data_IF_439573721955
#
_entry.id   IF_439573721955
#
_cell.length_a   1.000
_cell.length_b   1.000
_cell.length_c   1.000
_cell.angle_alpha   90.00
_cell.angle_beta   90.00
_cell.angle_gamma   90.00
#
_symmetry.space_group_name_H-M   'P 1'
#
loop_
_entity.id
_entity.type
_entity.pdbx_description
1 polymer ?
#
# COMPACT_ATOMS: atom_id res chain seq x y z
N UNK A 1 4.79 10.72 -16.17
CA UNK A 1 3.23 10.39 -15.34
C UNK A 1 2.41 11.12 -16.31
N UNK A 2 1.23 10.47 -15.86
CA UNK A 2 -0.35 11.54 -16.39
C UNK A 2 -1.18 10.99 -15.48
N UNK A 3 -2.52 11.86 -15.67
CA UNK A 3 -3.61 11.59 -14.56
C UNK A 3 -4.72 12.07 -14.90
N UNK A 4 -6.17 11.46 -15.47
CA UNK A 4 -6.87 12.16 -15.99
C UNK A 4 -8.00 11.40 -15.51
N UNK A 5 -9.45 12.57 -15.30
CA UNK A 5 -10.38 12.21 -14.50
C UNK A 5 -11.64 12.92 -15.62
N UNK A 6 -12.86 11.78 -15.67
CA UNK A 6 -14.27 12.42 -16.33
C UNK A 6 -14.95 12.14 -15.89
N UNK A 7 -15.87 13.44 -14.76
CA UNK A 7 -16.85 12.98 -13.96
C UNK A 7 -18.37 13.56 -15.38
N UNK A 8 -19.88 12.94 -14.86
CA UNK A 8 -20.54 13.56 -15.36
C UNK A 8 -22.11 13.03 -14.32
N UNK A 9 -22.45 14.04 -13.84
CA UNK A 9 -23.96 14.02 -12.77
C UNK A 9 -24.99 14.61 -13.53
N UNK A 10 -26.19 13.92 -13.40
CA UNK A 10 -27.43 14.52 -14.06
C UNK A 10 -28.37 14.14 -12.64
N UNK A 11 -28.89 14.77 -12.95
CA UNK A 11 -30.44 15.23 -12.03
C UNK A 11 -31.59 15.07 -12.93
N UNK A 12 -32.30 13.30 -12.60
CA UNK A 12 -33.13 12.65 -13.03
C UNK A 12 -34.57 13.18 -12.88
N UNK A 13 -35.10 14.17 -11.79
CA UNK A 13 -36.34 14.27 -11.33
C UNK A 13 -36.01 15.73 -10.71
N UNK A 14 -36.97 16.43 -10.13
CA UNK A 14 -37.54 17.53 -9.43
C UNK A 14 -37.19 17.18 -7.86
N UNK A 15 -37.77 16.40 -7.74
CA UNK A 15 -36.96 15.44 -6.02
C UNK A 15 -35.89 15.71 -5.68
N UNK A 16 -34.43 15.60 -6.88
CA UNK A 16 -33.51 15.74 -6.86
C UNK A 16 -32.49 14.12 -6.64
N UNK A 17 -33.03 13.39 -6.96
CA UNK A 17 -32.50 12.18 -6.92
C UNK A 17 -31.27 12.14 -8.47
N UNK A 18 -30.26 11.63 -8.27
CA UNK A 18 -29.48 12.40 -9.21
C UNK A 18 -28.32 10.52 -9.76
N UNK A 19 -27.90 10.60 -11.08
CA UNK A 19 -26.85 9.49 -11.22
C UNK A 19 -25.64 10.16 -11.53
N UNK A 20 -24.72 9.52 -11.26
CA UNK A 20 -23.22 9.86 -11.49
C UNK A 20 -22.09 8.99 -12.02
N UNK A 21 -21.44 9.54 -12.99
CA UNK A 21 -20.64 8.36 -13.80
C UNK A 21 -19.27 9.05 -13.61
N UNK A 22 -18.17 8.91 -13.17
CA UNK A 22 -17.46 8.96 -13.19
C UNK A 22 -15.93 7.35 -14.06
N UNK A 23 -15.08 8.29 -14.36
CA UNK A 23 -14.18 7.43 -15.15
C UNK A 23 -12.73 8.55 -14.69
N UNK A 24 -11.51 7.51 -14.55
CA UNK A 24 -10.49 8.11 -13.80
C UNK A 24 -8.77 6.69 -14.35
N UNK A 25 -8.23 7.61 -14.88
CA UNK A 25 -7.09 6.75 -15.37
C UNK A 25 -6.11 7.33 -14.24
N UNK A 26 -4.68 6.77 -13.99
CA UNK A 26 -3.35 6.80 -13.89
C UNK A 26 -2.51 6.00 -14.26
N UNK A 27 -1.54 6.74 -15.03
CA UNK A 27 -0.39 6.27 -15.59
C UNK A 27 0.69 6.39 -15.13
N UNK A 28 1.83 5.95 -14.66
CA UNK A 28 2.95 6.63 -13.90
C UNK A 28 4.08 5.15 -14.19
N UNK A 29 5.19 5.70 -14.87
CA UNK A 29 6.56 4.81 -15.23
C UNK A 29 7.62 5.58 -14.46
N UNK A 30 8.91 5.15 -14.33
CA UNK A 30 9.79 5.37 -13.83
C UNK A 30 11.23 5.09 -13.48
N UNK A 31 12.49 5.36 -14.08
CA UNK A 31 13.69 4.44 -13.78
C UNK A 31 14.43 4.79 -12.53
N UNK A 32 14.41 4.15 -11.81
CA UNK A 32 15.76 4.49 -10.77
C UNK A 32 16.84 4.13 -10.82
N UNK A 33 17.46 5.08 -11.11
CA UNK A 33 19.37 4.20 -10.95
C UNK A 33 19.91 4.77 -10.53
N UNK A 34 21.27 3.38 -9.56
CA UNK A 34 21.90 4.06 -8.17
C UNK A 34 23.27 2.99 -8.87
N UNK A 35 24.17 3.60 -7.93
CA UNK A 35 25.04 2.86 -7.84
C UNK A 35 25.26 2.41 -6.22
N UNK A 36 25.98 1.63 -5.64
CA UNK A 36 26.14 1.29 -4.53
C UNK A 36 27.84 0.11 -4.36
N UNK A 37 28.60 0.96 -3.84
CA UNK A 37 30.04 0.30 -3.66
C UNK A 37 29.84 0.16 -1.67
N UNK A 38 30.47 -1.09 -1.49
CA UNK A 38 30.49 -1.54 0.34
C UNK A 38 31.37 -2.33 -0.26
N UNK A 39 32.62 -2.28 0.88
CA UNK A 39 33.17 -3.58 1.85
C UNK A 39 32.61 -3.76 3.18
N UNK A 40 32.50 -5.36 3.43
CA UNK A 40 31.82 -5.73 4.45
C UNK A 40 32.97 -6.81 4.62
N UNK A 41 33.42 -6.13 6.11
CA UNK A 41 34.47 -7.12 6.88
C UNK A 41 33.17 -7.76 7.80
N UNK A 42 33.27 -9.70 7.58
CA UNK A 42 33.09 -10.49 8.67
C UNK A 42 34.19 -10.98 9.63
N UNK A 43 34.14 -10.38 10.96
CA UNK A 43 34.78 -11.02 11.59
C UNK A 43 34.88 -12.29 12.46
N UNK A 44 34.00 -12.58 12.47
CA UNK A 44 33.50 -14.10 12.72
C UNK A 44 34.09 -15.22 11.87
N UNK A 45 33.60 -14.53 10.53
CA UNK A 45 33.83 -15.76 9.53
C UNK A 45 34.68 -15.33 9.07
N UNK A 46 35.41 -16.95 8.64
CA UNK A 46 37.09 -16.76 8.02
C UNK A 46 37.42 -17.33 6.90
N UNK A 47 37.98 -16.80 5.53
CA UNK A 47 38.62 -16.98 4.75
C UNK A 47 39.02 -18.33 4.67
N UNK A 48 39.31 -18.93 3.64
CA UNK A 48 40.46 -20.43 3.75
C UNK A 48 41.85 -20.10 4.25
N UNK A 49 42.22 -19.31 4.37
CA UNK A 49 43.99 -18.84 4.65
C UNK A 49 43.44 -18.40 6.40
N UNK A 50 42.24 -18.21 7.01
CA UNK A 50 42.42 -17.99 8.48
C UNK A 50 41.96 -16.55 8.68
N UNK A 51 41.86 -15.82 7.59
CA UNK A 51 41.77 -14.07 7.59
C UNK A 51 40.68 -14.16 7.77
N UNK A 52 39.77 -12.61 7.78
CA UNK A 52 38.40 -12.05 7.96
C UNK A 52 38.27 -12.49 6.89
N UNK A 53 36.78 -12.73 6.82
CA UNK A 53 36.40 -12.41 5.27
C UNK A 53 35.74 -11.25 4.70
N UNK A 54 36.18 -10.89 3.41
CA UNK A 54 35.59 -9.29 2.93
C UNK A 54 34.80 -10.21 1.99
N UNK A 55 33.75 -9.15 1.95
CA UNK A 55 32.59 -9.11 0.75
C UNK A 55 32.69 -7.63 0.03
N UNK A 56 33.45 -7.45 -0.84
CA UNK A 56 33.62 -6.08 -1.57
C UNK A 56 32.42 -6.13 -2.51
N UNK A 57 31.68 -4.84 -2.96
CA UNK A 57 30.72 -4.89 -4.25
C UNK A 57 30.84 -3.66 -4.69
N UNK A 58 30.95 -3.67 -5.99
CA UNK A 58 30.45 -2.18 -6.86
C UNK A 58 29.95 -2.54 -7.79
N UNK A 59 28.14 -2.05 -7.70
CA UNK A 59 27.28 -2.25 -8.05
C UNK A 59 26.28 -1.13 -9.10
N UNK A 60 26.25 -1.61 -9.98
CA UNK A 60 24.89 -0.70 -10.77
C UNK A 60 23.46 -1.38 -10.23
N UNK A 61 22.38 -1.00 -10.18
CA UNK A 61 21.10 -1.23 -9.99
C UNK A 61 20.13 -0.11 -11.16
N UNK A 62 19.12 -0.48 -11.41
CA UNK A 62 18.68 -0.05 -12.55
C UNK A 62 16.80 -0.50 -12.07
N UNK A 63 16.33 -0.11 -11.89
CA UNK A 63 14.78 0.05 -11.22
C UNK A 63 13.96 0.69 -11.75
N UNK A 64 13.71 0.01 -13.54
CA UNK A 64 12.29 0.16 -14.28
C UNK A 64 10.89 0.11 -13.13
N UNK A 65 9.91 0.79 -13.15
CA UNK A 65 9.13 0.98 -12.53
C UNK A 65 7.51 1.41 -13.62
N UNK A 66 6.56 0.73 -13.54
CA UNK A 66 5.40 0.83 -14.30
C UNK A 66 3.87 1.15 -12.85
N UNK A 67 3.36 1.60 -13.24
CA UNK A 67 1.85 1.45 -12.56
C UNK A 67 0.83 2.38 -13.00
N UNK A 68 0.02 1.14 -13.82
CA UNK A 68 -1.03 1.44 -14.32
C UNK A 68 -2.92 1.67 -13.30
N UNK A 69 -3.68 2.38 -13.18
CA UNK A 69 -4.50 2.18 -12.90
C UNK A 69 -6.39 2.79 -13.35
N UNK A 70 -7.18 1.86 -13.48
CA UNK A 70 -8.24 2.05 -13.84
C UNK A 70 -9.59 2.74 -12.84
N UNK A 71 -10.28 3.41 -12.80
CA UNK A 71 -11.65 3.44 -11.98
C UNK A 71 -12.34 4.03 -12.69
N UNK A 72 -13.95 2.87 -12.64
CA UNK A 72 -14.96 3.51 -13.19
C UNK A 72 -16.09 3.22 -11.84
N UNK A 73 -16.75 4.60 -11.89
CA UNK A 73 -17.70 4.76 -11.08
C UNK A 73 -19.06 4.75 -11.41
N UNK A 74 -20.14 4.09 -10.66
CA UNK A 74 -21.49 4.49 -11.03
C UNK A 74 -21.86 4.73 -9.34
N UNK A 75 -22.97 6.35 -8.97
CA UNK A 75 -23.64 6.29 -8.10
C UNK A 75 -24.81 6.92 -8.21
N UNK A 76 -25.90 6.45 -7.84
CA UNK A 76 -26.91 6.89 -7.38
C UNK A 76 -27.70 7.43 -6.36
N UNK A 77 -27.88 8.69 -5.91
CA UNK A 77 -28.82 9.57 -4.77
C UNK A 77 -30.43 9.07 -4.84
N UNK A 78 -30.59 9.03 -3.79
CA UNK A 78 -32.35 8.92 -3.91
C UNK A 78 -33.11 9.74 -2.34
N UNK A 79 -33.23 11.14 -2.75
CA UNK A 79 -33.89 11.87 -1.80
C UNK A 79 -35.14 11.21 -1.34
N UNK A 80 -35.33 11.16 0.14
CA UNK A 80 -36.65 10.25 0.43
C UNK A 80 -37.23 11.01 1.98
N UNK A 81 -38.07 11.93 1.17
CA UNK A 81 -38.56 13.06 2.14
C UNK A 81 -37.52 14.35 1.69
N UNK A 82 -37.80 15.49 2.68
CA UNK A 82 -37.16 16.46 3.15
C UNK A 82 -35.75 16.60 3.44
N UNK A 83 -35.67 15.21 4.37
CA UNK A 83 -34.38 15.21 5.90
C UNK A 83 -33.19 13.93 5.34
N UNK A 84 -33.71 12.49 4.27
CA UNK A 84 -33.34 11.74 4.03
C UNK A 84 -32.38 11.87 2.51
N UNK A 85 -31.47 11.50 2.42
CA UNK A 85 -30.81 10.54 1.58
C UNK A 85 -30.28 9.83 1.29
N UNK A 86 -30.56 8.56 0.44
CA UNK A 86 -30.02 7.40 0.37
C UNK A 86 -28.87 7.77 -0.97
N UNK A 87 -27.73 6.69 -0.49
CA UNK A 87 -26.83 6.70 -1.64
C UNK A 87 -26.49 5.12 -2.21
N UNK A 88 -26.63 4.64 -2.86
CA UNK A 88 -25.28 3.83 -3.48
C UNK A 88 -24.24 4.36 -4.51
N UNK A 89 -23.41 3.65 -4.47
CA UNK A 89 -22.45 3.64 -5.40
C UNK A 89 -21.56 2.35 -5.42
N UNK A 90 -21.36 2.16 -6.65
CA UNK A 90 -20.73 0.71 -7.37
C UNK A 90 -19.29 1.56 -7.93
N UNK A 91 -18.05 0.96 -7.65
CA UNK A 91 -16.92 1.58 -8.52
C UNK A 91 -16.41 -0.06 -8.75
N UNK A 92 -15.84 0.16 -10.04
CA UNK A 92 -14.89 -1.18 -10.46
C UNK A 92 -13.35 -0.26 -10.43
N UNK A 93 -12.82 -0.83 -9.91
CA UNK A 93 -11.00 -0.75 -10.32
C UNK A 93 -9.98 -1.93 -10.45
N UNK A 94 -9.12 -1.32 -11.32
CA UNK A 94 -7.52 -2.38 -11.65
C UNK A 94 -6.81 -1.28 -11.70
N UNK A 95 -5.99 -2.01 -11.31
CA UNK A 95 -4.48 -1.90 -11.08
C UNK A 95 -3.43 -3.02 -11.48
N UNK A 96 -2.49 -2.40 -12.03
CA UNK A 96 -1.12 -3.03 -12.85
C UNK A 96 0.27 -2.29 -12.12
N UNK A 97 1.03 -3.05 -11.58
CA UNK A 97 1.87 -2.50 -11.22
C UNK A 97 3.17 -3.16 -11.37
N UNK A 98 4.39 -2.92 -11.80
CA UNK A 98 5.57 -3.46 -12.38
C UNK A 98 7.07 -2.71 -11.53
N UNK A 99 7.49 -3.88 -10.84
CA UNK A 99 9.01 -3.22 -10.21
C UNK A 99 9.80 -4.46 -10.39
N UNK A 100 10.68 -3.79 -11.18
CA UNK A 100 11.68 -4.70 -11.32
C UNK A 100 12.99 -3.91 -10.81
N UNK A 101 14.06 -4.93 -10.44
CA UNK A 101 15.66 -4.33 -10.31
C UNK A 101 16.52 -5.20 -11.01
N UNK A 102 17.60 -4.81 -11.76
CA UNK A 102 18.43 -5.29 -12.24
C UNK A 102 19.78 -4.84 -11.97
N UNK A 103 20.58 -5.85 -11.17
CA UNK A 103 22.02 -5.89 -10.58
C UNK A 103 23.09 -5.90 -11.45
N UNK A 104 23.90 -5.11 -11.56
CA UNK A 104 25.22 -5.18 -11.96
C UNK A 104 26.22 -5.32 -11.59
N UNK A 105 27.19 -6.19 -11.54
CA UNK A 105 28.42 -6.07 -11.00
C UNK A 105 29.16 -5.13 -11.30
N UNK A 106 30.24 -4.46 -11.15
CA UNK A 106 31.30 -3.89 -11.77
C UNK A 106 32.18 -3.98 -11.07
N UNK A 107 32.64 -4.97 -10.47
CA UNK A 107 33.86 -4.90 -9.82
C UNK A 107 35.17 -5.59 -10.59
N UNK A 108 34.30 -6.35 -12.01
CA UNK A 108 35.51 -6.97 -12.82
C UNK A 108 35.59 -6.59 -13.83
N UNK A 109 35.06 -5.10 -14.02
CA UNK A 109 35.32 -4.88 -15.46
C UNK A 109 36.40 -3.98 -15.10
N UNK A 110 37.00 -3.33 -16.35
CA UNK A 110 38.30 -2.60 -16.39
C UNK A 110 38.46 -1.49 -16.28
N UNK A 111 37.21 -0.88 -16.28
CA UNK A 111 36.65 1.15 -16.25
C UNK A 111 35.98 0.62 -14.92
N UNK A 112 36.19 0.17 -13.85
CA UNK A 112 35.22 -0.02 -12.32
C UNK A 112 35.60 1.11 -11.75
N UNK A 113 37.04 1.52 -11.68
CA UNK A 113 37.59 2.08 -10.58
C UNK A 113 36.97 3.56 -10.20
N UNK A 114 36.01 4.36 -11.36
CA UNK A 114 35.34 5.56 -11.01
C UNK A 114 34.05 5.17 -10.11
N UNK A 115 33.45 5.84 -9.16
CA UNK A 115 32.24 5.53 -8.59
C UNK A 115 31.71 6.22 -9.14
N UNK A 116 30.35 5.80 -9.43
CA UNK A 116 29.17 6.91 -10.27
C UNK A 116 29.29 6.54 -12.01
N UNK A 117 30.39 6.06 -12.81
CA UNK A 117 30.20 6.07 -13.91
C UNK A 117 29.97 4.61 -14.47
N UNK A 118 29.37 4.16 -15.40
CA UNK A 118 28.87 2.95 -16.09
C UNK A 118 29.98 2.85 -17.28
N UNK A 119 30.82 2.07 -16.68
CA UNK A 119 31.81 1.04 -18.01
C UNK A 119 31.30 1.19 -19.25
N UNK A 120 32.23 0.79 -20.06
CA UNK A 120 31.33 0.33 -21.47
C UNK A 120 31.22 -1.72 -21.11
N UNK A 121 30.12 -2.02 -21.66
CA UNK A 121 29.58 -3.41 -21.73
C UNK A 121 29.59 -3.96 -20.23
N UNK A 122 29.09 -2.66 -19.35
CA UNK A 122 28.40 -3.17 -17.79
C UNK A 122 27.34 -4.53 -17.59
N UNK A 123 26.67 -4.39 -18.79
CA UNK A 123 25.84 -5.42 -18.84
C UNK A 123 26.39 -7.05 -19.06
N UNK A 124 27.33 -7.04 -18.97
CA UNK A 124 28.27 -7.85 -18.96
C UNK A 124 28.33 -9.13 -17.35
N UNK A 125 27.95 -7.83 -16.95
CA UNK A 125 27.83 -7.77 -15.16
C UNK A 125 26.84 -8.33 -14.67
N UNK A 126 25.74 -8.20 -15.43
CA UNK A 126 24.26 -8.85 -15.16
C UNK A 126 24.31 -9.78 -13.98
N UNK A 127 23.62 -10.10 -12.59
CA UNK A 127 23.59 -11.07 -11.82
C UNK A 127 22.35 -11.22 -11.33
N UNK A 128 21.67 -12.22 -12.06
CA UNK A 128 20.51 -12.75 -11.83
C UNK A 128 20.25 -13.09 -10.41
N UNK A 129 21.05 -13.59 -9.51
CA UNK A 129 20.27 -14.34 -8.01
C UNK A 129 20.47 -12.66 -7.60
N UNK A 130 21.13 -11.82 -8.01
CA UNK A 130 20.89 -10.35 -7.02
C UNK A 130 19.78 -9.55 -7.97
N UNK A 131 19.05 -9.56 -8.74
CA UNK A 131 17.92 -9.24 -9.27
C UNK A 131 16.31 -9.92 -9.06
N UNK A 132 15.49 -8.70 -9.22
CA UNK A 132 14.04 -9.50 -9.12
C UNK A 132 13.49 -8.57 -10.15
N UNK A 133 12.16 -9.28 -10.26
CA UNK A 133 11.13 -8.72 -11.22
C UNK A 133 9.88 -8.84 -10.40
N UNK A 134 8.47 -8.27 -10.08
CA UNK A 134 7.56 -8.35 -9.41
C UNK A 134 6.42 -7.95 -10.61
N UNK A 135 5.32 -8.44 -10.69
CA UNK A 135 4.44 -7.75 -11.16
C UNK A 135 3.29 -8.32 -10.35
N UNK A 136 2.33 -6.86 -10.39
CA UNK A 136 0.99 -7.33 -9.72
C UNK A 136 -0.28 -6.61 -10.45
N UNK A 137 -1.27 -7.45 -10.16
CA UNK A 137 -2.94 -7.02 -10.97
C UNK A 137 -4.06 -7.12 -9.94
N UNK A 138 -3.84 -6.08 -9.52
CA UNK A 138 -6.00 -5.94 -8.62
C UNK A 138 -6.82 -5.98 -9.51
N UNK A 139 -8.18 -6.68 -9.32
CA UNK A 139 -9.43 -6.00 -10.01
C UNK A 139 -10.20 -5.91 -8.41
N UNK A 140 -10.94 -4.82 -8.51
CA UNK A 140 -11.92 -4.48 -7.26
C UNK A 140 -12.98 -4.14 -7.71
N UNK A 141 -14.23 -4.48 -7.05
CA UNK A 141 -15.51 -4.24 -7.20
C UNK A 141 -16.21 -3.30 -5.51
N UNK A 142 -16.01 -2.35 -5.62
CA UNK A 142 -16.69 -1.35 -4.27
C UNK A 142 -18.22 -1.55 -4.68
N UNK A 143 -19.11 -1.34 -3.52
CA UNK A 143 -20.16 -1.64 -3.77
C UNK A 143 -20.13 -0.48 -1.97
N UNK A 144 -20.94 0.80 -2.06
CA UNK A 144 -20.96 1.89 -0.75
C UNK A 144 -22.29 2.03 -0.91
N UNK A 145 -23.21 1.85 0.25
CA UNK A 145 -24.59 1.65 0.54
C UNK A 145 -24.62 2.97 1.72
N UNK A 146 -25.01 4.13 1.43
CA UNK A 146 -25.09 5.20 2.96
C UNK A 146 -26.39 5.80 2.85
N UNK A 147 -26.86 6.16 4.00
CA UNK A 147 -27.72 6.93 4.11
C UNK A 147 -27.19 8.54 5.02
N UNK A 148 -28.07 9.20 4.74
CA UNK A 148 -27.64 11.10 5.09
C UNK A 148 -28.91 11.34 5.97
N UNK A 149 -29.11 11.76 7.14
CA UNK A 149 -30.12 12.88 7.46
C UNK A 149 -29.76 14.04 7.86
N UNK A 150 -30.43 14.77 7.38
CA UNK A 150 -29.69 16.36 7.59
C UNK A 150 -31.46 17.31 8.07
N UNK A 151 -31.29 18.00 9.49
CA UNK A 151 -32.15 19.03 10.13
C UNK A 151 -31.33 20.10 10.54
N UNK A 152 -31.81 21.11 11.29
CA UNK A 152 -31.98 22.15 11.88
C UNK A 152 -30.86 21.84 12.91
N UNK A 153 -31.08 20.69 14.00
CA UNK A 153 -30.65 20.19 14.88
C UNK A 153 -29.01 19.07 14.54
N UNK A 154 -29.78 17.94 13.88
CA UNK A 154 -29.01 16.91 13.60
C UNK A 154 -28.35 16.70 11.91
N UNK A 155 -27.09 16.34 11.97
CA UNK A 155 -26.82 16.11 10.85
C UNK A 155 -25.74 14.34 11.30
N UNK A 156 -26.37 13.35 10.15
CA UNK A 156 -26.45 12.07 10.52
C UNK A 156 -25.69 11.85 8.97
N UNK A 157 -24.98 10.77 9.02
CA UNK A 157 -24.33 9.81 7.70
C UNK A 157 -23.63 8.31 7.82
N UNK A 158 -24.24 7.54 7.39
CA UNK A 158 -23.81 6.21 8.07
C UNK A 158 -23.50 5.76 6.65
N UNK A 159 -22.63 5.23 6.62
CA UNK A 159 -22.19 4.48 5.09
C UNK A 159 -21.74 2.94 5.60
N UNK A 160 -21.43 1.67 4.62
CA UNK A 160 -20.69 0.94 4.93
C UNK A 160 -20.17 0.55 3.37
N UNK A 161 -19.10 0.62 2.91
CA UNK A 161 -18.43 -0.23 2.06
C UNK A 161 -18.07 -1.89 2.01
N UNK A 162 -18.35 -2.41 0.97
CA UNK A 162 -17.87 -3.35 0.83
C UNK A 162 -17.26 -3.86 -0.88
N UNK A 163 -15.64 -4.04 -0.56
CA UNK A 163 -15.06 -4.02 -1.61
C UNK A 163 -14.67 -5.75 -1.92
N UNK A 164 -15.07 -6.73 -2.70
CA UNK A 164 -14.25 -7.68 -2.70
C UNK A 164 -13.04 -7.42 -3.86
N UNK A 165 -11.83 -7.95 -3.70
CA UNK A 165 -10.78 -8.17 -4.84
C UNK A 165 -10.33 -8.95 -5.07
N UNK A 166 -10.02 -9.18 -6.25
CA UNK A 166 -8.68 -10.22 -6.66
C UNK A 166 -7.32 -9.94 -6.87
N UNK A 167 -6.26 -10.14 -6.27
CA UNK A 167 -5.19 -9.51 -6.22
C UNK A 167 -3.96 -11.10 -7.21
N UNK A 168 -3.25 -10.78 -8.08
CA UNK A 168 -1.98 -11.27 -8.27
C UNK A 168 -1.07 -10.87 -8.21
N UNK A 169 0.03 -11.17 -7.96
CA UNK A 169 1.47 -11.24 -7.86
C UNK A 169 2.44 -12.78 -8.66
N UNK A 170 3.36 -12.13 -9.33
CA UNK A 170 4.31 -13.06 -9.40
C UNK A 170 5.29 -12.64 -9.52
N UNK A 171 6.33 -13.35 -8.60
CA UNK A 171 7.98 -12.68 -8.42
C UNK A 171 8.61 -13.74 -9.10
N UNK A 172 10.11 -13.15 -9.33
CA UNK A 172 10.89 -13.50 -9.46
C UNK A 172 12.20 -13.21 -8.70
N UNK A 173 13.28 -14.06 -8.20
CA UNK A 173 14.43 -13.62 -7.22
C UNK A 173 15.21 -14.08 -7.67
N UNK A 174 16.18 -14.30 -8.84
CA UNK A 174 17.44 -14.90 -9.27
C UNK A 174 16.65 -16.07 -9.71
N UNK A 175 17.16 -17.59 -9.46
CA UNK A 175 16.24 -18.47 -10.00
C UNK A 175 14.96 -19.04 -9.71
N UNK A 176 14.57 -18.03 -8.52
CA UNK A 176 13.50 -18.60 -7.37
C UNK A 176 12.14 -17.96 -7.89
N UNK A 177 11.67 -18.56 -8.19
CA UNK A 177 9.98 -17.86 -9.06
C UNK A 177 9.01 -18.45 -8.26
N UNK A 178 8.06 -17.37 -7.75
CA UNK A 178 6.72 -17.95 -7.14
C UNK A 178 5.53 -16.63 -7.65
N UNK A 179 4.34 -16.94 -7.78
CA UNK A 179 3.41 -16.49 -8.25
C UNK A 179 1.94 -16.87 -6.99
N UNK A 180 0.66 -15.96 -6.66
CA UNK A 180 0.11 -16.25 -6.22
C UNK A 180 -1.28 -15.38 -6.53
N UNK A 181 -1.97 -15.93 -5.90
CA UNK A 181 -3.55 -15.17 -6.34
C UNK A 181 -4.54 -15.11 -5.10
N UNK A 182 -5.32 -14.20 -4.71
CA UNK A 182 -5.67 -13.85 -3.36
C UNK A 182 -6.95 -13.48 -3.88
N UNK A 183 -8.14 -13.69 -3.19
CA UNK A 183 -9.81 -13.13 -3.01
C UNK A 183 -9.71 -12.70 -1.91
N UNK A 184 -9.90 -11.61 -1.81
CA UNK A 184 -9.98 -10.61 -0.29
C UNK A 184 -11.81 -9.76 -0.40
N UNK A 185 -11.78 -9.48 0.74
CA UNK A 185 -13.05 -8.56 1.29
C UNK A 185 -12.84 -7.05 1.64
N UNK A 186 -12.67 -6.50 1.76
CA UNK A 186 -12.38 -5.13 2.57
C UNK A 186 -13.63 -4.27 3.23
N UNK A 187 -13.74 -4.45 4.43
CA UNK A 187 -14.89 -3.38 4.68
C UNK A 187 -14.54 -1.97 5.18
N UNK A 188 -15.56 -0.97 4.76
CA UNK A 188 -15.31 0.41 5.33
C UNK A 188 -16.42 0.60 5.81
N UNK A 189 -17.27 0.87 7.32
CA UNK A 189 -17.75 0.89 7.75
C UNK A 189 -17.52 2.54 8.19
N UNK A 190 -18.94 3.51 8.13
CA UNK A 190 -18.34 5.35 8.65
C UNK A 190 -19.80 5.19 9.11
N UNK A 191 -19.41 6.01 10.49
CA UNK A 191 -20.68 6.96 11.07
C UNK A 191 -20.17 8.18 11.15
N UNK A 192 -20.69 8.97 10.52
CA UNK A 192 -20.38 10.68 11.42
C UNK A 192 -21.88 11.17 11.90
N UNK A 193 -22.26 11.80 13.17
CA UNK A 193 -22.92 12.52 13.72
C UNK A 193 -22.75 13.93 14.31
N UNK A 194 -23.42 14.88 14.26
CA UNK A 194 -23.45 16.24 14.40
C UNK A 194 -24.47 16.68 15.30
N UNK A 195 -24.73 16.94 15.80
CA UNK A 195 -25.46 17.76 16.90
C UNK A 195 -24.81 19.35 16.77
N UNK A 196 -26.10 20.33 17.07
CA UNK A 196 -26.12 21.54 16.84
C UNK A 196 -27.38 22.26 17.70
N UNK A 197 -26.70 22.76 18.37
CA UNK A 197 -28.21 23.43 19.53
C UNK A 197 -27.62 25.14 19.82
N UNK A 198 -27.85 25.86 18.55
CA UNK A 198 -27.64 27.47 19.28
C UNK A 198 -26.29 27.26 18.85
N UNK A 199 -25.58 27.61 19.87
CA UNK A 199 -23.37 27.93 19.89
C UNK A 199 -22.64 26.67 19.91
N UNK A 200 -23.64 25.99 20.62
CA UNK A 200 -23.18 24.33 20.52
C UNK A 200 -23.02 23.38 19.65
N UNK A 201 -22.16 22.87 19.67
CA UNK A 201 -22.02 21.17 18.41
C UNK A 201 -21.26 20.31 19.20
N UNK A 202 -21.91 19.27 19.30
CA UNK A 202 -21.03 17.98 19.33
C UNK A 202 -21.16 17.06 18.23
N UNK A 203 -19.66 16.20 17.74
CA UNK A 203 -20.01 15.53 16.57
C UNK A 203 -19.13 14.42 16.60
N UNK A 204 -19.71 13.23 16.54
CA UNK A 204 -18.82 12.18 16.72
C UNK A 204 -18.70 11.47 15.14
N UNK A 205 -17.15 11.00 15.22
CA UNK A 205 -16.39 10.43 13.79
C UNK A 205 -16.12 8.57 14.40
N UNK A 206 -16.82 7.62 13.21
CA UNK A 206 -16.42 6.60 13.44
C UNK A 206 -15.80 6.34 12.03
N UNK A 207 -14.76 5.71 11.92
CA UNK A 207 -14.49 5.12 10.58
C UNK A 207 -13.34 3.94 10.75
N UNK A 208 -13.91 2.83 10.44
CA UNK A 208 -13.47 1.06 10.12
C UNK A 208 -12.89 1.57 9.07
N UNK A 209 -11.69 0.34 8.64
CA UNK A 209 -11.01 -0.03 7.44
C UNK A 209 -10.52 -1.34 7.76
N UNK A 210 -10.58 -1.99 6.40
CA UNK A 210 -9.45 -3.23 6.44
C UNK A 210 -8.56 -3.06 5.62
N UNK A 211 -7.41 -2.97 5.91
CA UNK A 211 -6.00 -3.06 5.63
C UNK A 211 -5.40 -4.25 5.38
N UNK A 212 -5.37 -5.18 3.93
CA UNK A 212 -5.20 -6.04 3.38
C UNK A 212 -2.85 -6.17 3.56
N UNK A 213 -2.66 -7.51 3.99
CA UNK A 213 -1.12 -7.57 3.74
C UNK A 213 -0.57 -6.98 2.48
N UNK A 214 0.77 -6.89 2.37
CA UNK A 214 1.64 -7.10 0.94
C UNK A 214 1.45 -8.03 0.43
N UNK A 215 1.33 -8.21 -0.76
CA UNK A 215 1.67 -9.66 -1.70
C UNK A 215 2.77 -9.76 -1.34
N UNK A 216 4.02 -8.93 -1.61
CA UNK A 216 4.88 -9.46 -1.19
C UNK A 216 5.56 -10.27 0.28
N UNK A 217 4.89 -9.60 1.14
CA UNK A 217 4.92 -10.18 3.00
C UNK A 217 4.11 -11.12 2.75
N UNK A 218 3.14 -11.78 1.88
CA UNK A 218 2.82 -13.17 1.88
C UNK A 218 3.35 -14.39 0.92
N UNK A 219 4.03 -13.48 0.26
CA UNK A 219 5.15 -14.66 -0.71
C UNK A 219 6.03 -15.58 0.02
N UNK A 220 6.02 -16.99 0.13
CA UNK A 220 6.78 -17.71 0.32
C UNK A 220 8.19 -17.56 0.06
N UNK A 221 9.02 -16.49 -0.16
CA UNK A 221 9.99 -16.33 -0.41
C UNK A 221 11.01 -15.88 -0.17
N UNK A 222 12.16 -15.80 0.07
CA UNK A 222 13.05 -15.20 1.14
C UNK A 222 14.40 -14.37 -0.19
N UNK A 223 14.09 -13.58 0.05
CA UNK A 223 15.12 -12.40 -0.72
C UNK A 223 16.87 -12.34 -0.08
N UNK A 224 17.77 -12.39 -0.13
CA UNK A 224 18.74 -12.44 0.54
C UNK A 224 20.00 -11.72 -0.88
N UNK A 225 19.22 -11.15 -1.03
CA UNK A 225 20.29 -10.23 -2.26
C UNK A 225 21.40 -9.32 -1.56
N UNK A 226 20.58 -8.78 -0.40
CA UNK A 226 21.72 -8.56 0.61
C UNK A 226 21.89 -9.15 1.74
N UNK A 227 23.14 -10.36 2.48
CA UNK A 227 23.28 -11.29 3.16
C UNK A 227 23.42 -10.63 4.18
N UNK A 228 23.46 -9.29 4.77
CA UNK A 228 23.09 -9.01 6.42
C UNK A 228 22.10 -8.48 6.57
N UNK A 229 21.25 -8.47 5.07
CA UNK A 229 19.38 -7.92 5.47
C UNK A 229 18.36 -9.23 4.90
N UNK A 230 18.50 -10.33 5.13
CA UNK A 230 17.27 -11.03 5.07
C UNK A 230 15.69 -10.93 5.32
N UNK A 231 15.14 -10.64 3.47
CA UNK A 231 13.52 -11.04 3.78
C UNK A 231 12.80 -11.71 3.45
N UNK A 232 12.00 -12.47 4.46
CA UNK A 232 11.26 -13.29 4.08
C UNK A 232 9.46 -13.03 4.32
N UNK A 233 8.90 -13.51 3.35
CA UNK A 233 7.60 -13.06 3.71
C UNK A 233 6.59 -14.72 4.60
N UNK A 234 5.26 -14.36 4.58
CA UNK A 234 4.73 -15.01 5.48
C UNK A 234 3.33 -14.93 4.81
N UNK A 235 2.97 -16.38 4.76
CA UNK A 235 1.17 -16.43 3.64
C UNK A 235 0.41 -16.79 4.70
N UNK A 236 0.75 -16.86 6.08
CA UNK A 236 0.04 -16.67 7.11
C UNK A 236 -0.63 -16.02 7.60
N UNK A 237 -0.09 -14.78 6.94
CA UNK A 237 -0.64 -12.99 7.48
C UNK A 237 -2.16 -12.83 7.41
N UNK A 238 -2.60 -12.35 8.10
CA UNK A 238 -3.98 -11.96 8.39
C UNK A 238 -4.39 -10.73 7.65
N UNK A 239 -5.42 -10.52 7.37
CA UNK A 239 -6.07 -8.95 7.29
C UNK A 239 -5.92 -7.76 8.45
N UNK A 240 -5.78 -6.60 8.42
CA UNK A 240 -5.62 -6.01 9.33
C UNK A 240 -6.99 -5.16 9.44
N UNK A 241 -7.76 -4.92 10.85
CA UNK A 241 -8.99 -4.22 10.74
C UNK A 241 -8.50 -2.53 11.86
N UNK A 242 -8.99 -1.75 11.08
CA UNK A 242 -8.56 -0.76 11.85
C UNK A 242 -9.87 0.14 12.21
N UNK A 243 -10.01 0.10 13.74
CA UNK A 243 -11.70 1.32 14.20
C UNK A 243 -11.22 2.08 14.78
N UNK A 244 -11.28 3.59 14.16
CA UNK A 244 -11.10 4.76 14.42
C UNK A 244 -11.92 5.57 15.05
N UNK A 245 -12.35 6.35 15.87
CA UNK A 245 -13.20 7.26 17.03
C UNK A 245 -12.95 8.22 17.47
N UNK A 246 -13.65 9.24 17.08
CA UNK A 246 -13.56 10.84 17.09
C UNK A 246 -14.56 11.36 18.31
N UNK A 247 -14.40 12.50 18.98
CA UNK A 247 -15.47 13.03 19.35
C UNK A 247 -15.05 14.80 19.54
N UNK A 248 -15.52 15.26 19.68
CA UNK A 248 -15.77 16.66 19.54
C UNK A 248 -16.69 17.57 19.77
N UNK A 249 -16.46 18.55 20.51
CA UNK A 249 -17.36 19.53 21.44
C UNK A 249 -16.89 20.90 21.53
N UNK A 250 -17.78 21.72 20.93
CA UNK A 250 -17.18 22.94 20.69
C UNK A 250 -18.35 23.82 21.26
N UNK A 251 -17.80 25.06 22.03
CA UNK A 251 -18.88 25.81 22.41
C UNK A 251 -18.26 27.19 22.48
N UNK A 252 -18.87 27.99 21.54
CA UNK A 252 -18.12 29.00 20.55
C UNK A 252 -18.29 30.32 21.89
N UNK A 253 -19.48 30.62 22.10
CA UNK A 253 -19.68 31.66 23.44
C UNK A 253 -18.74 31.63 24.54
N UNK A 254 -18.50 30.11 24.86
CA UNK A 254 -17.30 30.35 26.00
C UNK A 254 -15.82 29.99 24.94
N UNK A 255 -15.74 29.85 24.31
CA UNK A 255 -14.35 29.55 23.67
C UNK A 255 -13.89 28.59 24.06
N UNK A 256 -14.83 27.60 24.63
CA UNK A 256 -14.14 25.87 24.90
C UNK A 256 -14.23 25.15 23.54
N UNK A 257 -13.33 24.25 23.63
CA UNK A 257 -13.51 22.93 22.34
C UNK A 257 -11.99 22.25 23.29
N UNK A 258 -13.20 20.81 23.06
CA UNK A 258 -12.45 19.67 23.70
C UNK A 258 -12.79 18.51 22.88
N UNK A 259 -11.48 17.80 22.35
CA UNK A 259 -11.13 16.99 21.37
C UNK A 259 -11.01 15.44 22.31
N UNK A 260 -11.33 14.23 21.64
CA UNK A 260 -11.33 12.71 21.87
C UNK A 260 -11.60 11.88 20.97
N UNK A 261 -10.17 11.40 21.04
CA UNK A 261 -10.05 10.81 19.92
C UNK A 261 -9.53 9.03 20.29
N UNK A 262 -10.12 7.78 19.70
CA UNK A 262 -9.20 6.50 20.05
C UNK A 262 -8.90 5.81 18.22
N UNK A 263 -7.73 5.15 18.48
CA UNK A 263 -7.78 4.08 17.66
C UNK A 263 -7.31 2.43 18.08
N UNK A 264 -8.00 1.77 17.70
CA UNK A 264 -8.07 0.36 17.80
C UNK A 264 -7.26 -0.77 16.51
N UNK A 265 -6.13 -1.29 16.42
CA UNK A 265 -5.94 -2.29 15.54
C UNK A 265 -6.30 -4.15 16.10
N UNK A 266 -6.89 -4.43 14.91
CA UNK A 266 -6.45 -5.99 15.38
C UNK A 266 -5.97 -6.41 13.97
N UNK A 267 -5.06 -7.29 14.25
CA UNK A 267 -3.90 -8.13 13.62
C UNK A 267 -2.85 -7.07 12.94
N UNK A 268 -2.42 -6.60 13.69
CA UNK A 268 -1.74 -5.37 12.83
C UNK A 268 -0.30 -6.03 12.27
N UNK A 269 -0.05 -5.50 11.90
CA UNK A 269 1.23 -6.47 10.81
C UNK A 269 2.59 -5.63 11.46
N UNK A 270 3.51 -6.43 11.59
CA UNK A 270 4.63 -6.13 12.40
C UNK A 270 5.84 -6.61 11.83
N UNK A 271 7.20 -6.18 11.75
CA UNK A 271 8.11 -6.94 11.41
C UNK A 271 8.91 -7.93 12.48
N UNK A 272 9.18 -8.76 12.75
CA UNK A 272 9.80 -9.25 13.27
C UNK A 272 11.35 -9.63 13.11
N UNK A 273 12.83 -9.11 13.62
CA UNK A 273 14.23 -9.72 13.34
C UNK A 273 14.91 -10.31 14.40
N UNK A 274 15.70 -11.75 13.16
CA UNK A 274 16.30 -12.67 14.06
C UNK A 274 17.56 -12.33 13.72
N UNK A 275 18.68 -11.95 14.54
CA UNK A 275 19.98 -11.52 14.31
C UNK A 275 20.49 -13.08 14.26
N UNK A 276 21.52 -13.09 12.98
CA UNK A 276 22.80 -14.08 13.23
C UNK A 276 23.82 -13.84 14.16
N UNK A 277 24.56 -14.18 14.80
CA UNK A 277 25.45 -13.65 16.07
C UNK A 277 26.61 -14.25 15.01
N UNK A 278 26.41 -14.82 13.94
CA UNK A 278 28.26 -15.40 13.13
C UNK A 278 28.52 -13.78 12.67
N UNK A 279 27.21 -13.98 11.24
CA UNK A 279 27.57 -12.95 11.01
C UNK A 279 27.63 -11.49 10.84
N UNK A 280 26.61 -11.54 11.85
CA UNK A 280 25.94 -10.09 12.12
C UNK A 280 24.43 -9.80 11.39
N UNK A 281 24.03 -10.47 10.77
CA UNK A 281 23.18 -10.08 9.50
C UNK A 281 21.76 -10.13 10.30
N UNK A 282 21.07 -10.12 9.78
CA UNK A 282 19.19 -9.88 10.34
C UNK A 282 18.13 -10.73 9.36
N UNK A 283 17.39 -11.50 9.87
CA UNK A 283 16.45 -11.99 8.70
C UNK A 283 15.05 -11.22 9.17
N UNK A 284 14.70 -10.52 8.68
CA UNK A 284 13.24 -10.12 9.01
C UNK A 284 12.02 -10.60 8.23
N UNK A 285 10.74 -11.12 9.00
CA UNK A 285 9.56 -11.51 8.36
C UNK A 285 8.64 -10.48 9.17
N UNK A 286 7.35 -10.71 8.80
CA UNK A 286 6.33 -10.50 8.75
C UNK A 286 4.77 -11.16 9.54
N UNK A 287 4.55 -10.53 10.54
CA UNK A 287 3.79 -11.47 11.90
C UNK A 287 2.20 -10.61 11.53
N UNK A 288 1.19 -11.11 12.47
CA UNK A 288 0.45 -10.32 13.05
C UNK A 288 0.36 -10.03 14.71
N UNK A 289 0.19 -8.98 15.01
CA UNK A 289 0.18 -9.05 16.61
C UNK A 289 -1.51 -7.97 16.80
N UNK A 290 -1.86 -7.97 17.55
CA UNK A 290 -3.26 -7.74 18.41
C UNK A 290 -2.93 -7.27 19.95
#
# INVERSE_FOLDING_TARGET
RYHWAMGVMRRLNEKGTTLGLNIQNSDSWGNNESFSLSETTYFRLKDKNGNDSVLYRNQYLKSPQRNNSWRVGLSFTQPVGKKVRLRVAYNWSTRYERSNRDTYELSSLASSDIYGELPSGYEAGYVDSLSNRSHSRSNGHDLNVGVNYSDDTWMFNASLGVTPQRRTIDRKVGKLYADTAMNMIDFQPMIWMSWRKKEMRVSLNYNGNTRQPSLSDLMPLTDNSNPLYITRGNPDLKQMFSHNIRLNFQNSPKGISANLGGQVEQNSVTQVMIYDVQTGGRETYPVNIN
#
